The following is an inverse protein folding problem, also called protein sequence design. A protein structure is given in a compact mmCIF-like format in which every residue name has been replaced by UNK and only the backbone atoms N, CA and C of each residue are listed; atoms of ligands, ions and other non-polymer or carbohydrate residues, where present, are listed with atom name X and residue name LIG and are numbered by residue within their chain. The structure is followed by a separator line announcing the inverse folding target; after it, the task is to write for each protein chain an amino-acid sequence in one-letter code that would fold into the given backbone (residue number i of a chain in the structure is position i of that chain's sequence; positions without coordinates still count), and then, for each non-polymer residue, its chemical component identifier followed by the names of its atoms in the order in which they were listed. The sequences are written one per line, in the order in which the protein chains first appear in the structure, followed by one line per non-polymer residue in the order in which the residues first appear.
data_IF_777361105263
#
_entry.id   IF_777361105263
#
_cell.length_a   1.000
_cell.length_b   1.000
_cell.length_c   1.000
_cell.angle_alpha   90.00
_cell.angle_beta   90.00
_cell.angle_gamma   90.00
#
_symmetry.space_group_name_H-M   'P 1'
#
loop_
_entity.id
_entity.type
_entity.pdbx_description
1 polymer ?
#
# COMPACT_ATOMS: atom_id res chain seq x y z
N UNK A 1 -7.19 6.18 10.09
CA UNK A 1 -6.95 6.12 11.47
C UNK A 1 -5.62 6.33 11.84
N UNK A 2 -4.99 6.18 13.00
CA UNK A 2 -3.49 6.68 12.92
C UNK A 2 -3.31 5.05 14.18
N UNK A 3 -2.13 4.41 13.29
CA UNK A 3 -1.58 3.49 14.02
C UNK A 3 -0.90 3.92 15.44
N UNK A 4 -1.26 2.72 16.05
CA UNK A 4 -0.21 3.04 17.36
C UNK A 4 1.48 2.75 17.52
N UNK A 5 1.96 2.18 16.29
CA UNK A 5 3.34 2.21 15.81
C UNK A 5 3.65 2.78 14.67
N UNK A 6 5.10 3.45 14.68
CA UNK A 6 5.43 3.51 13.41
C UNK A 6 5.43 2.51 12.16
N UNK A 7 4.44 2.33 11.01
CA UNK A 7 4.92 1.42 10.49
C UNK A 7 5.68 1.95 9.45
N UNK A 8 7.27 1.15 9.08
CA UNK A 8 7.95 1.28 7.84
C UNK A 8 7.45 0.65 6.52
N UNK A 9 7.11 1.76 5.77
CA UNK A 9 6.53 1.50 4.41
C UNK A 9 7.81 2.18 3.54
N UNK A 10 8.38 1.43 2.07
CA UNK A 10 9.25 2.26 1.21
C UNK A 10 10.02 3.08 2.15
N UNK A 11 10.68 2.93 3.36
CA UNK A 11 12.04 3.46 3.76
C UNK A 11 10.99 4.76 4.35
N UNK A 12 9.82 4.89 4.71
CA UNK A 12 9.31 6.19 5.55
C UNK A 12 8.30 5.51 6.62
N UNK A 13 8.45 6.05 7.64
CA UNK A 13 7.18 5.66 8.87
C UNK A 13 6.23 6.35 8.29
N UNK A 14 5.03 5.40 8.61
CA UNK A 14 3.88 5.98 8.35
C UNK A 14 2.95 5.44 9.60
N UNK A 15 2.15 6.47 9.91
CA UNK A 15 0.88 6.40 11.18
C UNK A 15 -0.49 6.50 10.52
N UNK A 16 -0.59 7.39 9.63
CA UNK A 16 -2.17 7.62 9.28
C UNK A 16 -2.30 6.43 7.88
N UNK A 17 -3.25 5.84 8.24
CA UNK A 17 -4.04 4.90 7.02
C UNK A 17 -5.25 5.06 7.08
N UNK A 18 -5.93 5.24 5.71
CA UNK A 18 -7.33 4.95 5.86
C UNK A 18 -7.50 3.14 4.98
N UNK A 19 -8.82 2.60 5.41
CA UNK A 19 -9.19 1.79 5.22
C UNK A 19 -10.71 1.41 4.14
N UNK A 20 -10.24 1.37 3.44
CA UNK A 20 -11.36 1.43 2.17
C UNK A 20 -12.30 0.20 2.36
N UNK A 21 -13.16 0.24 2.29
CA UNK A 21 -14.34 -0.80 1.60
C UNK A 21 -13.94 -1.98 0.52
N UNK A 22 -13.32 -1.04 -0.26
CA UNK A 22 -12.80 -2.00 -1.73
C UNK A 22 -11.72 -3.08 -1.45
N UNK A 23 -11.25 -3.32 0.03
CA UNK A 23 -10.80 -4.39 -0.16
C UNK A 23 -8.60 -3.75 0.02
N UNK A 24 -9.09 -2.52 0.37
CA UNK A 24 -7.32 -2.34 0.24
C UNK A 24 -6.97 -0.51 1.51
N UNK A 25 -5.90 -0.83 1.76
CA UNK A 25 -5.91 0.53 2.64
C UNK A 25 -5.03 1.34 2.17
N UNK A 26 -4.75 2.59 1.83
CA UNK A 26 -4.66 3.69 1.72
C UNK A 26 -3.47 4.41 2.50
N UNK A 27 -2.51 4.16 1.74
CA UNK A 27 -0.94 4.87 2.81
C UNK A 27 -0.41 6.08 2.49
N UNK A 28 -1.24 6.91 1.14
CA UNK A 28 -0.48 8.26 1.11
C UNK A 28 -1.72 9.75 2.15
N UNK A 29 -0.69 11.09 2.16
CA UNK A 29 -1.16 11.60 3.15
C UNK A 29 -2.26 12.58 2.55
N UNK A 30 -2.35 12.40 1.34
CA UNK A 30 -3.49 13.22 0.45
C UNK A 30 -4.41 12.46 0.67
N UNK A 31 -5.89 13.01 0.46
CA UNK A 31 -6.81 12.34 0.36
C UNK A 31 -7.47 12.37 -0.72
N UNK A 32 -7.89 11.66 -2.29
CA UNK A 32 -8.44 12.60 -3.33
C UNK A 32 -8.68 10.61 -4.51
N UNK A 33 -9.91 10.96 -4.77
CA UNK A 33 -10.54 9.44 -5.07
C UNK A 33 -9.62 9.08 -6.35
N UNK A 34 -8.52 9.51 -6.95
CA UNK A 34 -7.52 9.28 -8.14
C UNK A 34 -5.98 8.88 -7.31
N UNK A 35 -5.60 9.54 -5.91
CA UNK A 35 -5.07 9.05 -5.60
C UNK A 35 -5.14 7.68 -4.38
N UNK A 36 -6.30 7.46 -4.07
CA UNK A 36 -6.02 5.78 -3.84
C UNK A 36 -5.33 4.89 -4.84
N UNK A 37 -5.63 4.77 -6.00
CA UNK A 37 -5.13 3.93 -6.73
C UNK A 37 -3.55 3.50 -7.10
N UNK A 38 -2.76 4.74 -6.38
CA UNK A 38 -1.24 4.86 -6.32
C UNK A 38 -0.97 4.23 -5.09
N UNK A 39 -1.41 4.02 -4.16
CA UNK A 39 -0.58 4.41 -2.90
C UNK A 39 -0.82 3.49 -1.97
N UNK A 40 -0.78 2.28 -1.88
CA UNK A 40 -1.72 1.28 -1.57
C UNK A 40 -1.19 0.06 -0.91
N UNK A 41 -2.02 -0.62 0.40
CA UNK A 41 -1.56 -1.91 0.48
C UNK A 41 -3.13 -2.81 0.29
N UNK A 42 -2.83 -3.78 -0.60
CA UNK A 42 -4.06 -4.62 -1.27
C UNK A 42 -3.90 -5.74 -1.02
N UNK A 43 -4.41 -6.85 0.17
CA UNK A 43 -4.81 -8.02 -0.28
C UNK A 43 -5.85 -8.33 -1.33
N UNK A 44 -6.87 -7.51 -1.72
CA UNK A 44 -7.74 -7.79 -2.70
C UNK A 44 -8.29 -6.36 -2.94
N UNK A 45 -7.74 -5.46 -3.86
CA UNK A 45 -8.39 -4.33 -4.63
C UNK A 45 -10.08 -4.50 -5.55
N UNK A 46 -11.20 -4.09 -5.44
CA UNK A 46 -11.81 -4.95 -6.52
C UNK A 46 -13.53 -3.98 -5.66
N UNK A 47 -13.94 -4.07 -6.67
CA UNK A 47 -15.48 -3.06 -7.01
C UNK A 47 -16.63 -3.77 -5.77
N UNK A 48 -15.94 -3.84 -4.32
CA UNK A 48 -16.87 -4.43 -3.19
C UNK A 48 -17.33 -3.32 -2.89
N UNK A 49 -18.65 -3.55 -2.54
CA UNK A 49 -19.27 -2.93 -1.50
C UNK A 49 -19.99 -3.35 -0.57
N UNK A 50 -19.88 -3.04 0.47
CA UNK A 50 -20.52 -3.38 1.99
C UNK A 50 -21.72 -3.59 2.19
N UNK A 51 -22.40 -2.64 1.66
CA UNK A 51 -23.53 -2.05 2.07
C UNK A 51 -24.89 -3.03 0.81
N UNK A 52 -24.38 -3.91 -0.02
CA UNK A 52 -25.04 -4.92 -0.75
C UNK A 52 -25.36 -6.26 0.33
N UNK A 53 -24.91 -5.88 1.72
CA UNK A 53 -25.52 -7.52 2.64
C UNK A 53 -25.02 -6.63 4.26
N UNK A 54 -25.84 -6.77 4.89
CA UNK A 54 -26.15 -6.51 6.25
C UNK A 54 -24.89 -7.84 7.19
N UNK A 55 -24.55 -8.52 6.77
CA UNK A 55 -23.87 -9.36 6.65
C UNK A 55 -22.23 -8.97 6.31
N UNK A 56 -21.57 -7.90 6.02
CA UNK A 56 -20.54 -7.54 5.34
C UNK A 56 -19.70 -6.88 6.31
N UNK A 57 -18.78 -6.77 6.88
CA UNK A 57 -18.01 -6.17 7.79
C UNK A 57 -16.71 -5.67 7.68
N UNK A 58 -16.13 -4.70 7.60
CA UNK A 58 -14.96 -4.23 7.64
C UNK A 58 -14.31 -3.82 9.27
N UNK A 59 -13.66 -5.37 9.85
CA UNK A 59 -13.22 -5.03 11.05
C UNK A 59 -11.48 -4.93 11.46
N UNK A 60 -10.73 -4.15 12.19
CA UNK A 60 -9.76 -3.81 12.29
C UNK A 60 -9.33 -3.43 13.95
N UNK A 61 -8.60 -4.51 13.98
CA UNK A 61 -7.83 -4.58 15.91
C UNK A 61 -5.94 -3.83 15.42
N UNK A 62 -6.09 -2.99 16.41
CA UNK A 62 -4.78 -2.31 16.34
C UNK A 62 -4.44 -2.77 18.28
N UNK A 63 -2.96 -3.75 18.51
CA UNK A 63 -2.79 -4.23 19.43
C UNK A 63 -1.15 -3.75 19.65
N UNK A 64 -0.62 -2.62 19.15
CA UNK A 64 0.78 -1.72 19.86
C UNK A 64 1.71 -2.45 18.69
N UNK A 65 1.61 -4.12 18.18
CA UNK A 65 2.89 -4.09 17.48
C UNK A 65 2.15 -4.93 16.17
N UNK A 66 1.03 -4.88 15.47
CA UNK A 66 0.35 -5.41 14.84
C UNK A 66 -0.96 -4.62 14.76
N UNK A 67 -1.28 -4.31 13.39
CA UNK A 67 -2.71 -3.75 12.64
C UNK A 67 -3.18 -4.90 11.57
N UNK A 68 -4.27 -5.39 12.16
CA UNK A 68 -5.32 -5.72 11.05
C UNK A 68 -6.22 -5.60 10.85
N UNK A 69 -6.35 -5.53 9.38
CA UNK A 69 -8.44 -5.73 8.80
C UNK A 69 -8.72 -6.88 8.08
N UNK A 70 -9.74 -6.79 8.46
CA UNK A 70 -10.84 -8.29 8.00
C UNK A 70 -11.81 -7.59 6.97
N UNK A 71 -11.62 -7.68 6.15
CA UNK A 71 -12.58 -7.86 4.84
C UNK A 71 -13.55 -9.05 4.87
N UNK A 72 -14.98 -9.02 5.63
CA UNK A 72 -15.84 -10.13 6.37
C UNK A 72 -16.89 -10.21 5.31
N UNK A 73 -17.13 -10.94 4.60
CA UNK A 73 -18.19 -11.44 3.74
C UNK A 73 -18.62 -10.42 2.97
N UNK A 74 -17.51 -9.65 2.43
CA UNK A 74 -18.17 -8.52 0.98
C UNK A 74 -18.37 -9.14 -0.17
N UNK A 75 -19.24 -8.29 -0.73
CA UNK A 75 -19.57 -8.81 -2.59
C UNK A 75 -18.90 -7.59 -3.63
N UNK A 76 -19.01 -8.51 -4.47
CA UNK A 76 -18.58 -7.73 -5.46
C UNK A 76 -19.90 -6.86 -6.13
N UNK A 77 -19.73 -5.44 -6.63
CA UNK A 77 -21.14 -4.46 -6.96
C UNK A 77 -21.71 -5.52 -8.18
N UNK A 78 -21.20 -5.71 -9.04
CA UNK A 78 -21.34 -6.05 -10.29
C UNK A 78 -21.74 -7.38 -10.34
N UNK A 79 -21.64 -8.29 -9.25
CA UNK A 79 -21.49 -10.41 -9.28
C UNK A 79 -21.79 -10.55 -7.50
N UNK A 80 -23.00 -10.09 -7.38
CA UNK A 80 -23.73 -10.77 -5.82
C UNK A 80 -23.52 -12.49 -6.01
N UNK A 81 -24.03 -13.14 -7.32
CA UNK A 81 -24.94 -14.29 -7.51
C UNK A 81 -23.54 -15.76 -7.02
N UNK A 82 -21.89 -14.92 -7.36
CA UNK A 82 -20.86 -15.37 -7.23
C UNK A 82 -20.27 -16.00 -5.62
N UNK A 83 -20.96 -15.02 -4.49
CA UNK A 83 -21.04 -14.90 -3.34
C UNK A 83 -19.90 -14.08 -2.59
N UNK A 84 -19.45 -14.11 -1.63
CA UNK A 84 -18.94 -13.47 -0.63
C UNK A 84 -17.36 -13.58 -0.24
N UNK A 85 -16.42 -12.61 -0.20
CA UNK A 85 -15.48 -12.58 -0.19
C UNK A 85 -14.89 -12.38 1.62
N UNK A 86 -13.50 -12.94 1.90
CA UNK A 86 -13.73 -12.99 3.00
C UNK A 86 -11.97 -13.14 3.24
N UNK A 87 -10.97 -11.84 3.83
CA UNK A 87 -9.90 -11.90 3.47
C UNK A 87 -9.19 -10.92 4.52
N UNK A 88 -7.83 -10.98 4.63
CA UNK A 88 -7.47 -10.00 5.85
C UNK A 88 -5.77 -9.10 5.45
N UNK A 89 -5.82 -8.33 5.45
CA UNK A 89 -4.08 -7.59 5.87
C UNK A 89 -4.10 -7.43 7.09
N UNK A 90 -2.84 -7.64 7.46
CA UNK A 90 -1.64 -7.83 9.08
C UNK A 90 -0.61 -6.98 8.77
N UNK A 91 -0.66 -5.76 9.51
CA UNK A 91 1.34 -5.14 9.66
C UNK A 91 1.41 -5.06 10.77
N UNK A 92 2.88 -5.20 10.44
CA UNK A 92 3.68 -5.65 12.03
C UNK A 92 4.69 -4.57 11.79
N UNK A 93 4.72 -3.73 12.88
CA UNK A 93 5.86 -2.58 13.19
C UNK A 93 7.34 -3.30 12.84
N UNK A 94 7.60 -4.39 12.62
CA UNK A 94 9.01 -4.56 11.77
C UNK A 94 8.65 -4.06 10.13
N UNK A 95 7.75 -3.59 9.62
CA UNK A 95 7.40 -3.23 8.60
C UNK A 95 6.84 -4.99 7.65
N UNK A 96 6.52 -6.22 8.04
CA UNK A 96 6.36 -7.22 7.61
C UNK A 96 5.01 -7.28 7.12
N UNK A 97 3.97 -7.64 6.38
CA UNK A 97 2.62 -7.62 5.43
C UNK A 97 2.66 -8.74 5.57
N UNK A 98 1.30 -9.44 5.85
CA UNK A 98 0.59 -10.40 5.92
C UNK A 98 -0.59 -10.59 5.06
N UNK A 99 -1.06 -10.85 4.41
CA UNK A 99 -2.31 -11.15 3.63
C UNK A 99 -2.59 -12.82 3.64
N UNK A 100 -4.20 -12.74 3.70
CA UNK A 100 -4.61 -13.90 4.34
C UNK A 100 -6.33 -13.95 3.36
N UNK A 101 -6.58 -14.94 2.99
CA UNK A 101 -7.52 -15.77 1.88
C UNK A 101 -8.54 -16.39 2.54
N UNK A 102 -9.26 -16.37 3.70
CA UNK A 102 -10.24 -17.51 3.60
C UNK A 102 -11.51 -17.76 3.02
N UNK A 103 -11.92 -17.15 2.28
CA UNK A 103 -12.90 -17.35 1.16
C UNK A 103 -12.69 -16.21 0.23
N UNK A 104 -12.52 -16.67 -1.14
CA UNK A 104 -12.70 -16.79 -2.41
C UNK A 104 -13.30 -17.30 -3.40
N UNK A 105 -14.25 -17.28 -3.62
CA UNK A 105 -15.59 -17.97 -4.37
C UNK A 105 -15.05 -18.40 -6.35
N UNK A 106 -14.17 -17.27 -6.06
CA UNK A 106 -13.84 -17.22 -7.99
C UNK A 106 -12.18 -16.93 -8.01
N UNK A 107 -11.67 -17.50 -9.19
CA UNK A 107 -10.19 -16.71 -9.44
C UNK A 107 -10.26 -14.96 -9.87
N UNK A 108 -9.23 -14.52 -8.98
CA UNK A 108 -8.98 -13.38 -9.05
C UNK A 108 -8.45 -12.62 -10.59
N UNK A 109 -8.36 -13.15 -11.42
CA UNK A 109 -7.93 -13.07 -13.22
C UNK A 109 -9.47 -12.75 -13.67
N UNK A 110 -10.73 -13.65 -13.23
CA UNK A 110 -11.88 -13.32 -13.50
C UNK A 110 -12.69 -12.02 -12.99
N UNK A 111 -12.49 -11.34 -11.91
CA UNK A 111 -12.89 -10.33 -11.46
C UNK A 111 -13.15 -9.05 -12.80
N UNK A 112 -14.13 -8.31 -12.94
CA UNK A 112 -13.49 -7.63 -13.91
C UNK A 112 -13.39 -6.03 -13.66
N UNK A 113 -12.38 -5.58 -14.42
CA UNK A 113 -11.92 -4.36 -14.08
C UNK A 113 -12.01 -3.02 -15.19
N UNK A 114 -13.01 -3.12 -15.49
CA UNK A 114 -13.63 -2.11 -16.37
C UNK A 114 -14.40 -1.11 -15.17
N UNK A 115 -15.01 -1.02 -14.24
CA UNK A 115 -15.63 -0.23 -13.43
C UNK A 115 -14.60 0.25 -12.33
N UNK A 116 -13.63 -1.08 -11.89
CA UNK A 116 -13.03 -0.44 -10.87
C UNK A 116 -11.78 -1.03 -10.79
N UNK A 117 -10.24 -1.05 -10.74
CA UNK A 117 -9.48 -2.05 -10.65
C UNK A 117 -9.45 -2.74 -9.88
N UNK A 118 -8.87 -4.27 -10.01
CA UNK A 118 -8.30 -4.68 -9.19
C UNK A 118 -7.08 -5.24 -9.10
N UNK A 119 -6.65 -5.58 -8.31
CA UNK A 119 -4.90 -5.06 -7.79
C UNK A 119 -4.89 -6.17 -6.47
N UNK A 120 -3.69 -6.76 -6.76
CA UNK A 120 -3.05 -7.46 -5.40
C UNK A 120 -1.86 -7.20 -4.94
N UNK A 121 -1.71 -5.98 -4.06
CA UNK A 121 0.19 -6.33 -3.71
C UNK A 121 0.04 -4.96 -2.92
N UNK A 122 1.39 -3.93 -3.51
CA UNK A 122 1.72 -3.03 -2.63
C UNK A 122 2.02 -2.40 -3.77
N UNK A 123 1.59 -0.66 -3.55
CA UNK A 123 2.00 0.26 -4.59
C UNK A 123 2.84 1.69 -3.89
N UNK A 124 3.54 2.27 -3.85
CA UNK A 124 3.66 3.89 -3.58
C UNK A 124 4.22 4.86 -4.72
N UNK A 125 4.31 5.82 -4.38
CA UNK A 125 4.01 6.98 -5.44
C UNK A 125 4.81 8.48 -4.58
N UNK A 126 5.22 9.21 -5.67
CA UNK A 126 5.63 10.79 -4.63
C UNK A 126 4.50 11.64 -5.50
N UNK A 127 4.90 13.18 -4.68
CA UNK A 127 3.83 14.04 -5.61
C UNK A 127 4.88 15.08 -5.77
N UNK A 128 4.59 15.52 -7.05
CA UNK A 128 5.42 17.03 -7.51
C UNK A 128 4.72 18.39 -7.63
N UNK A 129 4.87 18.91 -7.06
CA UNK A 129 4.24 20.20 -7.27
C UNK A 129 4.90 21.07 -8.27
N UNK A 130 3.91 21.38 -9.29
CA UNK A 130 4.78 22.33 -10.11
C UNK A 130 3.40 23.59 -10.36
N UNK A 131 3.96 24.94 -10.25
CA UNK A 131 3.57 26.18 -10.79
C UNK A 131 3.35 26.21 -11.89
N UNK A 132 1.81 26.42 -12.59
CA UNK A 132 2.26 26.51 -14.54
C UNK A 132 1.24 27.46 -14.22
N UNK A 133 1.36 29.26 -15.06
CA UNK A 133 0.74 29.87 -15.32
C UNK A 133 -0.45 30.75 -14.07
N UNK A 134 0.35 30.77 -13.10
CA UNK A 134 -0.14 31.00 -11.83
C UNK A 134 -1.25 30.01 -11.05
N UNK A 135 -1.48 28.58 -11.61
CA UNK A 135 -1.63 27.41 -10.70
C UNK A 135 -1.21 26.32 -10.59
N UNK A 136 -1.28 26.22 -9.20
CA UNK A 136 -0.61 25.23 -8.65
C UNK A 136 -1.12 23.30 -9.22
N UNK A 137 -0.42 22.86 -9.38
CA UNK A 137 -0.61 21.68 -10.26
C UNK A 137 0.18 20.22 -9.90
N UNK A 138 -0.65 19.76 -8.92
CA UNK A 138 0.21 18.15 -7.97
C UNK A 138 0.19 17.43 -9.37
N UNK A 139 1.10 16.60 -9.54
CA UNK A 139 1.43 15.33 -10.52
C UNK A 139 1.67 14.28 -9.17
N UNK A 140 1.15 13.13 -9.73
CA UNK A 140 1.50 11.86 -8.96
C UNK A 140 2.12 11.37 -9.40
N UNK A 141 4.01 10.54 -9.11
CA UNK A 141 4.55 9.76 -10.33
C UNK A 141 4.72 8.58 -9.13
N UNK A 142 4.15 7.21 -9.52
CA UNK A 142 4.19 5.75 -9.21
C UNK A 142 5.59 5.62 -9.36
N UNK A 143 6.43 5.06 -8.66
CA UNK A 143 7.74 4.76 -8.43
C UNK A 143 8.11 3.75 -8.30
N UNK A 144 6.73 2.21 -7.48
CA UNK A 144 7.21 1.09 -7.50
C UNK A 144 5.66 0.65 -7.40
N UNK A 145 5.18 -0.54 -7.75
CA UNK A 145 4.42 -1.75 -7.16
C UNK A 145 5.37 -3.06 -7.42
N UNK A 146 4.40 -3.65 -6.14
CA UNK A 146 4.76 -5.45 -6.55
C UNK A 146 2.67 -5.43 -6.40
N UNK A 147 3.07 -6.84 -7.43
CA UNK A 147 2.01 -7.38 -8.10
C UNK A 147 1.84 -8.63 -7.81
N UNK A 148 1.21 -9.32 -6.84
CA UNK A 148 1.74 -10.81 -6.90
C UNK A 148 0.24 -11.49 -7.55
N UNK A 149 0.44 -12.12 -8.29
CA UNK A 149 -0.19 -13.34 -9.26
C UNK A 149 -1.09 -14.03 -8.82
N UNK A 150 -2.51 -13.62 -9.54
CA UNK A 150 -3.55 -13.58 -9.32
C UNK A 150 -4.10 -15.28 -9.41
N UNK A 151 -3.47 -16.33 -10.35
CA UNK A 151 -4.14 -17.49 -10.75
C UNK A 151 -3.73 -18.07 -9.23
N UNK A 152 -2.50 -18.11 -8.73
CA UNK A 152 -2.96 -19.19 -7.20
C UNK A 152 -3.32 -18.47 -6.16
N UNK A 153 -4.17 -17.14 -6.09
CA UNK A 153 -4.91 -16.99 -4.66
C UNK A 153 -6.32 -17.76 -4.51
N UNK A 154 -6.29 -18.42 -3.70
CA UNK A 154 -7.32 -19.50 -3.47
C UNK A 154 -7.54 -19.48 -2.16
N UNK A 155 -8.92 -20.15 -1.80
CA UNK A 155 -9.02 -20.02 -0.31
C UNK A 155 -7.95 -20.95 0.36
N UNK A 156 -7.55 -20.30 1.52
CA UNK A 156 -6.95 -20.80 2.66
C UNK A 156 -5.14 -20.31 1.95
N UNK A 157 -4.92 -19.30 0.96
CA UNK A 157 -3.84 -19.04 0.86
C UNK A 157 -3.29 -17.41 1.82
N UNK A 158 -1.97 -17.51 2.03
CA UNK A 158 -1.46 -16.71 2.66
C UNK A 158 0.03 -15.97 1.67
N UNK A 159 -0.15 -14.43 1.93
CA UNK A 159 1.38 -14.01 1.36
C UNK A 159 1.51 -13.22 2.42
N UNK A 160 2.91 -13.75 2.74
CA UNK A 160 3.83 -13.46 3.51
C UNK A 160 5.14 -12.26 2.64
N UNK A 161 5.22 -10.88 3.27
CA UNK A 161 5.73 -9.89 2.46
C UNK A 161 7.07 -9.36 3.70
N UNK A 162 7.93 -10.29 3.51
CA UNK A 162 9.00 -9.72 4.71
C UNK A 162 9.98 -8.26 3.89
N UNK A 163 9.84 -7.05 5.19
CA UNK A 163 10.58 -6.07 4.94
C UNK A 163 12.17 -6.46 4.47
N UNK A 164 12.76 -5.69 3.57
CA UNK A 164 14.18 -5.03 3.25
C UNK A 164 14.28 -4.10 4.00
N UNK A 165 15.79 -4.02 3.86
CA UNK A 165 16.49 -2.93 4.43
C UNK A 165 16.49 -1.76 2.82
N UNK A 166 16.27 -0.77 3.12
CA UNK A 166 16.43 0.37 2.17
C UNK A 166 17.01 1.75 2.36
N UNK A 167 17.52 2.23 1.38
CA UNK A 167 18.57 3.41 1.59
C UNK A 167 18.29 4.52 2.66
N UNK A 168 17.03 4.65 3.19
CA UNK A 168 16.53 5.43 3.59
C UNK A 168 16.71 5.45 5.24
N UNK A 169 17.10 3.83 5.29
CA UNK A 169 17.44 3.60 6.76
C UNK A 169 18.48 4.30 7.52
N UNK A 170 19.75 4.78 6.45
CA UNK A 170 21.12 4.34 6.77
C UNK A 170 20.86 6.33 7.39
N UNK A 171 21.53 6.52 8.82
CA UNK A 171 21.49 8.36 9.36
C UNK A 171 23.11 8.72 8.80
N UNK A 172 23.85 8.46 8.39
CA UNK A 172 25.11 8.86 8.06
C UNK A 172 25.49 8.40 7.01
N UNK A 173 26.67 9.25 6.36
CA UNK A 173 27.15 9.57 4.93
C UNK A 173 28.08 7.70 4.94
N UNK A 174 28.51 7.44 5.80
CA UNK A 174 29.98 6.43 5.66
C UNK A 174 28.97 5.07 5.58
N UNK A 175 27.47 4.93 6.48
CA UNK A 175 27.06 3.70 6.39
C UNK A 175 26.32 3.65 5.45
N UNK A 176 25.66 4.61 5.01
CA UNK A 176 24.71 5.36 3.13
C UNK A 176 25.58 4.62 2.44
N UNK A 177 26.94 5.01 2.02
CA UNK A 177 28.00 4.88 1.05
C UNK A 177 28.77 3.23 1.02
N UNK A 178 28.58 3.09 2.10
CA UNK A 178 29.49 1.53 2.19
C UNK A 178 28.19 0.59 2.40
N UNK A 179 27.11 1.04 2.39
CA UNK A 179 25.86 0.19 2.67
C UNK A 179 26.17 -0.87 1.45
N UNK A 180 25.44 -2.18 1.81
CA UNK A 180 25.85 -3.58 0.82
C UNK A 180 24.46 -4.16 1.00
N UNK A 181 23.64 -3.40 0.43
CA UNK A 181 21.99 -3.92 -0.03
C UNK A 181 22.23 -3.71 -1.44
N UNK A 182 20.90 -4.52 -2.11
CA UNK A 182 20.21 -4.37 -3.64
C UNK A 182 20.27 -3.46 -4.13
N UNK A 183 20.11 -2.10 -3.21
CA UNK A 183 20.19 -0.41 -3.94
C UNK A 183 21.08 0.27 -4.16
N UNK A 184 21.36 1.19 -5.22
CA UNK A 184 22.64 1.90 -5.42
C UNK A 184 22.47 3.01 -4.49
N UNK A 185 22.57 2.93 -3.15
CA UNK A 185 22.32 4.22 -2.18
C UNK A 185 23.57 5.90 -2.33
N UNK A 186 22.88 7.05 -2.12
CA UNK A 186 23.73 7.96 -2.12
C UNK A 186 23.22 9.14 -1.22
N UNK A 187 24.07 9.69 -0.80
CA UNK A 187 24.47 10.32 0.69
C UNK A 187 24.31 12.01 0.03
N UNK A 188 22.98 12.54 0.19
CA UNK A 188 22.95 13.97 0.22
C UNK A 188 23.01 15.03 1.74
N UNK A 189 24.41 15.71 1.24
CA UNK A 189 24.83 16.14 2.85
C UNK A 189 24.15 17.46 2.85
N UNK A 190 23.67 18.27 2.24
CA UNK A 190 22.24 19.32 2.47
C UNK A 190 21.25 19.02 3.00
N UNK A 191 20.85 17.81 2.63
CA UNK A 191 18.92 17.17 2.92
C UNK A 191 19.59 16.32 4.16
N UNK A 192 20.82 15.88 4.78
CA UNK A 192 21.23 15.04 5.80
C UNK A 192 20.10 13.99 5.37
N UNK A 193 20.42 13.33 4.53
CA UNK A 193 19.77 11.82 3.82
C UNK A 193 20.55 10.77 3.30
N UNK A 194 20.16 9.69 3.49
CA UNK A 194 20.76 8.33 2.25
C UNK A 194 19.20 8.49 1.50
N UNK A 195 19.70 8.05 -0.10
CA UNK A 195 18.53 7.77 -0.64
C UNK A 195 19.07 7.30 -1.77
N UNK A 196 17.77 6.52 -2.76
CA UNK A 196 18.53 6.04 -4.27
C UNK A 196 18.05 7.34 -5.23
N UNK A 197 17.78 8.82 -4.53
CA UNK A 197 16.55 9.94 -5.28
C UNK A 197 15.11 9.56 -5.28
N UNK A 198 14.97 8.42 -5.23
CA UNK A 198 13.62 7.98 -5.92
C UNK A 198 12.77 7.65 -4.70
N UNK A 199 12.37 8.76 -3.62
CA UNK A 199 11.18 8.37 -2.88
C UNK A 199 10.25 9.48 -2.21
N UNK A 200 9.05 9.19 -1.67
CA UNK A 200 8.24 10.07 -1.37
C UNK A 200 8.53 11.70 -1.48
N UNK A 201 9.80 12.19 -1.23
CA UNK A 201 10.27 13.09 -1.11
C UNK A 201 11.80 13.52 -1.86
N UNK A 202 11.19 12.95 -3.04
CA UNK A 202 12.12 13.21 -4.43
C UNK A 202 12.13 14.73 -4.94
N UNK A 203 11.15 15.53 -4.54
CA UNK A 203 10.93 16.78 -4.69
C UNK A 203 12.48 17.83 -3.85
N UNK A 204 12.22 17.37 -3.42
CA UNK A 204 13.28 18.32 -1.91
C UNK A 204 14.81 17.77 -2.44
N UNK A 205 14.79 16.28 -3.14
CA UNK A 205 16.45 15.40 -3.91
C UNK A 205 16.52 16.71 -4.53
N UNK A 206 15.58 16.67 -5.76
CA UNK A 206 15.71 17.75 -6.97
C UNK A 206 15.91 19.10 -6.91
N UNK A 207 15.90 19.83 -6.03
CA UNK A 207 15.77 21.11 -5.65
C UNK A 207 16.90 21.50 -4.93
N UNK A 208 17.63 20.55 -4.53
CA UNK A 208 19.17 20.41 -3.60
C UNK A 208 20.43 20.87 -3.74
#
# INVERSE_FOLDING_TARGET
LQLSFPFPFYGHNIRNITVATGGFLYTGEYVHSWLAATQYIAPLMANFDTSLSNSSFVRYLDNGTSFTVLWENVYLQDKMDIGSFTFSATLYDNGNIVFVYYNVPILIETIQDDKHPVKVGLSDAYIIDKVIFFSRRKTIYEYHRVNFGSDDIKNSTIIQITALPTCLTFKDCRSCVDSNINFQCSWCPALNRCSTGIDRRRQEWLQK
#
